data_IF_877347517821
#
_entry.id   IF_877347517821
#
_cell.length_a   1.000
_cell.length_b   1.000
_cell.length_c   1.000
_cell.angle_alpha   90.00
_cell.angle_beta   90.00
_cell.angle_gamma   90.00
#
_symmetry.space_group_name_H-M   'P 1'
#
loop_
_entity.id
_entity.type
_entity.pdbx_description
1 polymer ?
#
# COMPACT_ATOMS: atom_id res chain seq x y z
N UNK A 1 26.07 -11.16 -2.69
CA UNK A 1 25.33 -12.16 -1.50
C UNK A 1 24.11 -11.36 -1.74
N UNK A 2 23.39 -10.70 -2.05
CA UNK A 2 21.73 -10.74 -2.03
C UNK A 2 21.15 -10.97 -3.31
N UNK A 3 21.83 -11.45 -4.48
CA UNK A 3 21.68 -12.55 -5.33
C UNK A 3 20.22 -13.67 -4.99
N UNK A 4 20.57 -14.26 -3.62
CA UNK A 4 19.96 -15.68 -3.28
C UNK A 4 18.80 -15.31 -2.46
N UNK A 5 18.11 -14.05 -2.46
CA UNK A 5 16.67 -14.14 -1.71
C UNK A 5 15.99 -14.79 -2.74
N UNK A 6 16.12 -15.88 -2.70
CA UNK A 6 14.69 -16.48 -3.62
C UNK A 6 13.30 -16.48 -3.04
N UNK A 7 12.06 -17.16 -3.97
CA UNK A 7 11.38 -17.27 -3.44
C UNK A 7 10.89 -18.14 -1.79
N UNK A 8 11.97 -18.65 -2.06
CA UNK A 8 11.72 -19.69 -0.56
C UNK A 8 12.00 -18.65 0.59
N UNK A 9 12.73 -17.61 1.12
CA UNK A 9 13.56 -16.72 1.87
C UNK A 9 12.11 -15.54 1.90
N UNK A 10 11.65 -15.53 0.99
CA UNK A 10 10.68 -14.38 1.11
C UNK A 10 9.31 -15.39 1.54
N UNK A 11 9.02 -16.71 1.54
CA UNK A 11 7.99 -16.99 1.91
C UNK A 11 8.28 -18.08 3.29
N UNK A 12 9.24 -17.94 4.00
CA UNK A 12 10.09 -18.13 4.96
C UNK A 12 9.64 -16.34 6.15
N UNK A 13 10.43 -15.22 5.63
CA UNK A 13 10.00 -14.01 6.77
C UNK A 13 8.23 -13.94 6.16
N UNK A 14 7.13 -13.79 4.85
CA UNK A 14 5.86 -13.90 4.96
C UNK A 14 5.43 -14.82 6.27
N UNK A 15 5.94 -16.05 6.51
CA UNK A 15 5.15 -17.04 7.48
C UNK A 15 5.19 -16.21 8.90
N UNK A 16 6.56 -15.74 9.22
CA UNK A 16 7.27 -15.05 10.39
C UNK A 16 6.36 -13.81 10.45
N UNK A 17 5.78 -13.05 9.70
CA UNK A 17 4.99 -12.04 9.81
C UNK A 17 3.56 -12.56 9.84
N UNK A 18 3.01 -13.42 9.31
CA UNK A 18 1.84 -13.83 9.24
C UNK A 18 1.93 -14.37 10.51
N UNK A 19 2.30 -15.25 11.74
CA UNK A 19 2.16 -15.72 12.77
C UNK A 19 2.69 -14.57 13.63
N UNK A 20 3.28 -13.44 13.51
CA UNK A 20 3.25 -12.46 14.42
C UNK A 20 2.16 -11.36 14.52
N UNK A 21 1.38 -11.07 13.14
CA UNK A 21 0.74 -10.27 13.06
C UNK A 21 -1.07 -10.93 12.63
N UNK A 22 -0.26 -12.34 12.43
CA UNK A 22 -1.99 -12.70 11.89
C UNK A 22 -2.07 -12.68 10.52
N UNK A 23 -2.90 -13.76 9.86
CA UNK A 23 -3.29 -13.63 8.94
C UNK A 23 -4.41 -12.58 8.20
N UNK A 24 -4.84 -12.56 9.43
CA UNK A 24 -6.46 -11.24 9.15
C UNK A 24 -5.89 -10.22 9.11
N UNK A 25 -4.44 -9.84 10.11
CA UNK A 25 -4.12 -8.24 10.14
C UNK A 25 -3.27 -8.00 9.15
N UNK A 26 -2.19 -8.38 8.14
CA UNK A 26 -2.16 -8.31 7.30
C UNK A 26 -2.53 -7.30 6.13
N UNK A 27 -3.88 -7.99 5.60
CA UNK A 27 -4.86 -7.54 4.49
C UNK A 27 -5.60 -6.28 5.04
N UNK A 28 -6.22 -6.24 6.54
CA UNK A 28 -6.64 -5.36 7.29
C UNK A 28 -5.83 -3.88 7.36
N UNK A 29 -4.54 -4.06 7.57
CA UNK A 29 -3.45 -2.97 7.76
C UNK A 29 -3.16 -2.68 6.03
N UNK A 30 -3.41 -3.45 4.74
CA UNK A 30 -3.01 -3.05 3.14
C UNK A 30 -4.94 -2.24 2.83
N UNK A 31 -5.83 -2.62 3.72
CA UNK A 31 -6.62 -1.95 3.43
C UNK A 31 -6.33 -0.58 3.61
N UNK A 32 -6.76 -0.23 4.84
CA UNK A 32 -6.56 1.23 5.71
C UNK A 32 -5.50 1.51 5.42
N UNK A 33 -4.06 1.30 4.94
CA UNK A 33 -2.98 1.88 3.76
C UNK A 33 -3.47 2.48 2.63
N UNK A 34 -3.56 1.88 2.19
CA UNK A 34 -4.53 1.51 0.23
C UNK A 34 -5.72 2.64 0.60
N UNK A 35 -6.76 2.83 1.56
CA UNK A 35 -7.58 3.90 1.72
C UNK A 35 -7.04 5.14 1.87
N UNK A 36 -6.16 4.81 2.92
CA UNK A 36 -5.29 6.29 2.91
C UNK A 36 -4.47 6.96 1.64
N UNK A 37 -3.88 6.26 1.39
CA UNK A 37 -2.79 6.90 0.36
C UNK A 37 -3.88 7.12 -1.19
N UNK A 38 -4.94 6.58 -1.48
CA UNK A 38 -6.24 7.13 -2.12
C UNK A 38 -6.63 8.53 -1.92
N UNK A 39 -6.88 8.74 -0.34
CA UNK A 39 -7.55 9.73 0.11
C UNK A 39 -6.84 10.93 -0.10
N UNK A 40 -5.17 10.76 -0.02
CA UNK A 40 -3.85 11.50 -0.01
C UNK A 40 -3.94 11.72 -1.28
N UNK A 41 -3.48 10.83 -2.78
CA UNK A 41 -4.05 11.21 -3.73
C UNK A 41 -4.81 11.89 -4.21
N UNK A 42 -6.06 11.72 -3.74
CA UNK A 42 -7.64 12.58 -4.21
C UNK A 42 -7.26 14.61 -4.13
N UNK A 43 -6.82 14.14 -2.38
CA UNK A 43 -6.55 15.66 -1.75
C UNK A 43 -5.29 16.00 -2.93
N UNK A 44 -4.28 15.76 -3.37
CA UNK A 44 -3.15 16.02 -4.04
C UNK A 44 -3.59 16.66 -5.67
N UNK A 45 -4.79 15.87 -5.89
CA UNK A 45 -5.11 15.71 -7.69
C UNK A 45 -6.13 16.82 -7.55
N UNK A 46 -7.15 16.96 -6.46
CA UNK A 46 -8.30 18.05 -6.57
C UNK A 46 -7.81 19.49 -6.70
N UNK A 47 -6.23 19.47 -6.15
CA UNK A 47 -5.60 21.33 -6.43
C UNK A 47 -5.61 21.11 -8.36
N UNK A 48 -4.97 20.03 -8.79
CA UNK A 48 -4.81 20.52 -10.54
C UNK A 48 -6.30 20.46 -11.07
N UNK A 49 -6.86 19.82 -10.69
CA UNK A 49 -8.67 19.67 -11.67
C UNK A 49 -9.01 21.12 -11.32
N UNK A 50 -9.09 21.77 -10.14
CA UNK A 50 -9.37 23.30 -10.34
C UNK A 50 -9.26 24.25 -11.14
N UNK A 51 -8.31 24.56 -11.58
CA UNK A 51 -7.47 25.31 -12.64
C UNK A 51 -8.12 24.94 -13.93
N UNK A 52 -9.00 23.96 -14.30
CA UNK A 52 -9.54 24.14 -15.67
C UNK A 52 -11.08 24.20 -15.91
N UNK A 53 -11.86 24.36 -15.00
CA UNK A 53 -13.32 25.26 -15.15
C UNK A 53 -13.84 26.43 -14.68
N UNK A 54 -12.54 27.70 -14.93
CA UNK A 54 -13.24 28.70 -14.20
C UNK A 54 -12.97 29.48 -15.99
N UNK A 55 -12.58 29.13 -16.95
CA UNK A 55 -12.71 29.81 -18.42
C UNK A 55 -14.02 29.36 -19.20
N UNK A 56 -14.60 29.09 -18.81
CA UNK A 56 -15.81 29.18 -19.74
C UNK A 56 -17.50 29.95 -18.95
#
# INVERSE_FOLDING_TARGET
>A
MLRNIGSTEIIVVALILLFLFGGKKLPELAHGLAESIREFRKSFKGEDKKAEEETE
#
